data_IF_938150465108
#
_entry.id   IF_938150465108
#
_cell.length_a   1.000
_cell.length_b   1.000
_cell.length_c   1.000
_cell.angle_alpha   90.00
_cell.angle_beta   90.00
_cell.angle_gamma   90.00
#
_symmetry.space_group_name_H-M   'P 1'
#
loop_
_entity.id
_entity.type
_entity.pdbx_description
1 polymer ?
#
# COMPACT_ATOMS: atom_id res chain seq x y z
N UNK A 1 6.15 -56.54 -13.84
CA UNK A 1 4.96 -55.66 -13.97
C UNK A 1 5.34 -53.97 -14.32
N UNK A 2 4.56 -53.91 -15.36
CA UNK A 2 4.53 -52.05 -15.88
C UNK A 2 4.23 -51.08 -14.84
N UNK A 3 4.76 -50.02 -14.78
CA UNK A 3 5.26 -48.98 -14.24
C UNK A 3 4.12 -48.50 -14.50
N UNK A 4 3.02 -48.23 -14.03
CA UNK A 4 2.15 -46.92 -14.29
C UNK A 4 2.53 -45.80 -14.57
N UNK A 5 2.43 -45.40 -15.73
CA UNK A 5 2.71 -43.22 -15.31
C UNK A 5 1.91 -42.93 -14.85
N UNK A 6 2.15 -41.81 -14.25
CA UNK A 6 1.69 -41.13 -13.27
C UNK A 6 0.44 -40.30 -14.29
N UNK A 7 -1.20 -40.32 -13.76
CA UNK A 7 -2.00 -39.84 -14.49
C UNK A 7 -1.65 -38.52 -14.49
N UNK A 8 -1.23 -37.82 -16.05
CA UNK A 8 -1.20 -36.58 -16.35
C UNK A 8 -2.49 -35.79 -15.44
N UNK A 9 -2.11 -35.08 -14.57
CA UNK A 9 -3.00 -33.96 -13.95
C UNK A 9 -4.27 -33.22 -15.00
N UNK A 10 -5.51 -32.89 -14.35
CA UNK A 10 -6.07 -32.38 -15.74
C UNK A 10 -5.53 -30.75 -15.90
N UNK A 11 -4.53 -30.16 -14.65
CA UNK A 11 -4.55 -28.73 -14.19
C UNK A 11 -2.62 -29.16 -14.56
N UNK A 12 -1.97 -28.58 -16.16
CA UNK A 12 -0.53 -28.76 -15.72
C UNK A 12 -0.31 -27.58 -15.27
N UNK A 13 -0.60 -26.63 -14.65
CA UNK A 13 -0.29 -25.71 -13.59
C UNK A 13 0.01 -26.53 -12.54
N UNK A 14 -0.72 -26.72 -11.87
CA UNK A 14 -0.61 -27.91 -10.73
C UNK A 14 0.51 -28.82 -10.71
N UNK A 15 0.69 -29.18 -11.79
CA UNK A 15 2.13 -30.48 -12.07
C UNK A 15 3.80 -29.65 -11.95
N UNK A 16 3.29 -28.26 -11.99
CA UNK A 16 4.55 -27.25 -11.36
C UNK A 16 4.89 -27.52 -9.66
N UNK A 17 6.43 -27.62 -9.54
CA UNK A 17 6.57 -27.13 -7.92
C UNK A 17 6.12 -25.84 -7.86
N UNK A 18 5.85 -25.93 -6.53
CA UNK A 18 5.20 -24.84 -5.58
C UNK A 18 6.03 -23.16 -6.38
N UNK A 19 7.49 -23.10 -5.91
CA UNK A 19 7.92 -21.86 -6.44
C UNK A 19 7.84 -21.48 -8.09
N UNK A 20 7.55 -22.38 -9.14
CA UNK A 20 7.45 -21.75 -10.47
C UNK A 20 5.95 -21.69 -10.40
N UNK A 21 5.08 -21.98 -9.89
CA UNK A 21 3.35 -21.89 -9.54
C UNK A 21 3.27 -20.40 -9.29
N UNK A 22 4.33 -20.07 -7.76
CA UNK A 22 4.24 -18.62 -7.32
C UNK A 22 4.88 -17.73 -8.02
N UNK A 23 6.27 -18.05 -8.57
CA UNK A 23 6.62 -17.02 -9.59
C UNK A 23 5.15 -16.72 -11.00
N UNK A 24 4.65 -17.37 -11.88
CA UNK A 24 3.67 -17.23 -12.77
C UNK A 24 2.74 -17.02 -11.92
N UNK A 25 2.44 -17.20 -10.78
CA UNK A 25 0.59 -16.23 -9.94
C UNK A 25 1.28 -15.52 -9.78
N UNK A 26 2.84 -14.54 -9.39
CA UNK A 26 3.07 -13.19 -9.34
C UNK A 26 2.90 -12.65 -10.22
N UNK A 27 3.31 -12.90 -11.42
CA UNK A 27 2.88 -11.95 -12.44
C UNK A 27 1.28 -11.51 -13.30
N UNK A 28 0.41 -12.47 -12.61
CA UNK A 28 -0.81 -12.84 -12.82
C UNK A 28 -1.28 -11.51 -11.89
N UNK A 29 -1.07 -11.74 -10.66
CA UNK A 29 -2.01 -10.80 -9.58
C UNK A 29 -1.75 -9.76 -9.35
N UNK A 30 -2.86 -9.00 -8.70
CA UNK A 30 -2.40 -7.68 -8.26
C UNK A 30 -1.39 -7.54 -7.47
N UNK A 31 -0.18 -6.64 -8.09
CA UNK A 31 0.44 -6.66 -7.03
C UNK A 31 1.13 -5.10 -6.64
N UNK A 32 1.74 -4.47 -5.61
CA UNK A 32 2.03 -3.25 -5.06
C UNK A 32 3.36 -2.54 -6.08
N UNK A 33 3.46 -1.66 -6.82
CA UNK A 33 4.90 -0.72 -6.76
C UNK A 33 4.97 0.15 -5.91
N UNK A 34 5.93 0.16 -5.39
CA UNK A 34 6.73 1.27 -4.59
C UNK A 34 7.49 2.40 -5.55
N UNK A 35 7.00 3.46 -6.00
CA UNK A 35 7.70 4.46 -6.54
C UNK A 35 7.71 5.32 -5.64
N UNK A 36 9.64 5.61 -5.22
CA UNK A 36 9.80 7.33 -4.98
C UNK A 36 8.76 8.29 -5.81
N UNK A 37 8.48 9.20 -4.51
CA UNK A 37 7.92 10.41 -5.21
C UNK A 37 8.62 11.33 -5.51
N UNK A 38 9.69 11.19 -6.87
CA UNK A 38 9.92 12.52 -7.49
C UNK A 38 9.09 13.78 -7.38
N UNK A 39 9.20 14.60 -6.48
CA UNK A 39 8.27 15.63 -6.19
C UNK A 39 8.18 16.39 -7.13
N UNK A 40 6.27 16.41 -7.96
CA UNK A 40 6.68 17.25 -9.35
C UNK A 40 6.53 18.53 -8.74
N UNK A 41 5.98 19.13 -7.79
CA UNK A 41 6.16 20.68 -7.46
C UNK A 41 7.86 20.69 -7.41
N UNK A 42 8.41 20.03 -6.26
CA UNK A 42 9.60 20.42 -6.15
C UNK A 42 10.45 20.63 -7.67
N UNK A 43 10.77 19.90 -8.45
CA UNK A 43 10.81 19.53 -9.76
C UNK A 43 10.33 21.03 -10.32
N UNK A 44 9.13 20.80 -10.51
CA UNK A 44 8.77 22.48 -10.80
C UNK A 44 8.94 23.54 -10.46
N UNK A 45 9.26 23.48 -8.95
CA UNK A 45 10.08 24.71 -8.18
C UNK A 45 11.38 25.21 -8.99
N UNK A 46 11.98 24.13 -9.48
CA UNK A 46 13.59 24.66 -10.35
C UNK A 46 12.90 25.39 -11.51
N UNK A 47 11.90 25.47 -12.11
CA UNK A 47 12.00 25.56 -13.49
C UNK A 47 11.25 27.63 -12.87
N UNK A 48 10.87 28.26 -11.71
CA UNK A 48 10.76 29.50 -11.54
C UNK A 48 12.01 30.15 -11.52
N UNK A 49 11.23 31.54 -12.03
CA UNK A 49 12.36 32.53 -12.39
C UNK A 49 13.44 32.88 -11.02
N UNK A 50 12.97 32.95 -10.23
CA UNK A 50 13.44 33.15 -8.77
C UNK A 50 14.51 32.07 -8.19
N UNK A 51 14.21 30.86 -8.32
CA UNK A 51 15.13 30.14 -8.48
C UNK A 51 16.68 29.47 -9.37
N UNK A 52 15.94 30.02 -10.94
CA UNK A 52 17.12 30.36 -11.74
C UNK A 52 18.31 31.62 -11.50
N UNK A 53 17.71 32.52 -10.94
CA UNK A 53 18.24 33.76 -10.79
C UNK A 53 19.32 33.45 -9.26
N UNK A 54 19.03 32.57 -8.37
CA UNK A 54 19.59 32.16 -7.49
C UNK A 54 21.06 31.29 -7.60
N UNK A 55 20.73 30.33 -8.77
CA UNK A 55 21.68 29.73 -9.28
C UNK A 55 22.48 30.31 -10.35
N UNK A 56 21.87 31.06 -10.75
CA UNK A 56 22.90 32.11 -12.11
C UNK A 56 23.89 32.77 -11.26
N UNK A 57 23.37 33.32 -9.79
CA UNK A 57 24.60 34.04 -9.15
C UNK A 57 25.39 33.36 -8.12
N UNK A 58 25.56 32.22 -8.14
CA UNK A 58 26.04 30.91 -7.76
C UNK A 58 25.27 30.81 -6.45
N UNK A 59 24.57 30.58 -6.01
CA UNK A 59 24.11 30.30 -4.41
C UNK A 59 23.26 29.13 -4.65
N UNK A 60 23.95 28.48 -3.15
CA UNK A 60 23.42 26.93 -3.28
C UNK A 60 21.61 26.66 -2.98
N UNK A 61 21.35 26.21 -4.45
CA UNK A 61 19.80 25.80 -4.07
C UNK A 61 19.56 24.58 -3.54
N UNK A 62 18.84 24.33 -2.83
CA UNK A 62 18.51 23.36 -2.13
C UNK A 62 18.31 21.90 -2.96
N UNK A 63 19.33 21.46 -2.69
CA UNK A 63 19.33 20.06 -3.23
C UNK A 63 18.35 19.35 -2.82
N UNK A 64 17.18 18.21 -3.05
CA UNK A 64 16.66 17.42 -2.13
C UNK A 64 17.34 16.29 -2.07
N UNK A 65 17.76 16.36 -0.83
CA UNK A 65 18.52 15.57 0.62
C UNK A 65 18.32 14.19 0.06
N UNK A 66 19.31 13.22 -0.51
CA UNK A 66 18.63 11.80 -0.25
C UNK A 66 18.12 11.25 1.22
N UNK A 67 17.98 11.70 2.26
CA UNK A 67 17.88 11.65 3.48
C UNK A 67 16.33 12.17 3.43
N UNK A 68 16.11 13.11 2.64
CA UNK A 68 14.12 13.66 2.12
C UNK A 68 13.99 12.65 1.43
N UNK A 69 13.63 11.57 0.97
CA UNK A 69 13.25 10.60 0.29
C UNK A 69 11.82 10.77 0.62
N UNK A 70 11.23 11.71 -0.39
CA UNK A 70 9.88 12.04 -0.36
C UNK A 70 8.82 10.47 -0.09
N UNK A 71 7.81 10.97 0.31
CA UNK A 71 6.80 9.56 1.26
C UNK A 71 6.81 9.07 -0.81
N UNK A 72 7.17 7.33 0.24
CA UNK A 72 7.17 6.14 -0.89
C UNK A 72 5.36 6.39 -1.29
N UNK A 73 5.15 6.03 -2.42
CA UNK A 73 3.76 6.23 -3.16
C UNK A 73 3.73 4.99 -3.28
N UNK A 74 2.95 4.14 -2.44
CA UNK A 74 2.78 2.53 -3.25
C UNK A 74 1.18 2.82 -4.00
N UNK A 75 1.66 1.92 -4.71
CA UNK A 75 0.41 2.29 -6.18
C UNK A 75 -0.13 0.27 -6.32
N UNK A 76 -0.91 0.14 -6.93
CA UNK A 76 -1.50 -1.18 -6.64
C UNK A 76 -1.99 -1.51 -8.40
N UNK A 77 -0.95 -1.94 -9.37
CA UNK A 77 -1.24 -2.22 -10.84
C UNK A 77 -2.13 -3.50 -10.56
N UNK A 78 -3.22 -3.60 -11.56
CA UNK A 78 -4.23 -3.86 -11.87
C UNK A 78 -3.72 -5.39 -12.12
N UNK A 79 -4.31 -6.61 -11.33
CA UNK A 79 -4.33 -8.07 -12.00
C UNK A 79 -5.10 -8.72 -12.21
N UNK A 80 -5.53 -9.73 -12.25
CA UNK A 80 -6.61 -10.79 -12.37
C UNK A 80 -7.03 -11.76 -11.32
N UNK A 81 -7.89 -11.14 -10.30
CA UNK A 81 -8.54 -11.84 -9.08
C UNK A 81 -9.22 -13.11 -9.45
N UNK A 82 -9.63 -13.48 -10.69
CA UNK A 82 -10.53 -14.72 -10.87
C UNK A 82 -9.47 -15.74 -10.62
N UNK A 83 -8.46 -15.74 -10.54
CA UNK A 83 -7.87 -16.91 -10.03
C UNK A 83 -8.03 -17.50 -8.60
N UNK A 84 -8.56 -16.94 -7.35
CA UNK A 84 -8.82 -16.71 -6.28
C UNK A 84 -9.70 -17.53 -6.05
N UNK A 85 -11.07 -17.88 -7.63
CA UNK A 85 -11.98 -18.52 -7.36
C UNK A 85 -11.76 -20.03 -8.53
N UNK A 86 -10.97 -20.31 -8.80
CA UNK A 86 -10.81 -21.57 -9.60
C UNK A 86 -10.65 -22.64 -8.70
N UNK A 87 -10.22 -22.63 -7.76
CA UNK A 87 -10.09 -24.02 -6.65
C UNK A 87 -9.62 -23.38 -5.56
N UNK A 88 -9.40 -24.81 -4.40
CA UNK A 88 -8.84 -23.98 -3.05
C UNK A 88 -7.31 -24.37 -2.94
N UNK A 89 -6.43 -25.01 -4.07
CA UNK A 89 -5.41 -24.55 -3.93
C UNK A 89 -4.40 -23.40 -4.40
N UNK A 90 -5.19 -22.91 -5.42
CA UNK A 90 -5.30 -22.01 -6.12
C UNK A 90 -5.34 -20.39 -4.97
N UNK A 91 -6.49 -20.80 -4.96
CA UNK A 91 -7.25 -19.66 -3.64
C UNK A 91 -6.31 -19.13 -2.78
N UNK A 92 -5.69 -20.57 -1.95
CA UNK A 92 -4.81 -20.31 -0.72
C UNK A 92 -3.05 -19.69 -1.59
N UNK A 93 -2.99 -20.27 -2.25
CA UNK A 93 -1.16 -19.90 -2.92
C UNK A 93 -1.64 -18.29 -3.26
N UNK A 94 -3.05 -18.18 -3.99
CA UNK A 94 -3.07 -16.23 -4.42
C UNK A 94 -3.29 -16.00 -3.27
N UNK A 95 -3.85 -15.85 -2.19
CA UNK A 95 -4.17 -15.40 -0.69
C UNK A 95 -3.12 -15.10 -0.57
N UNK A 96 -1.97 -15.94 -0.38
CA UNK A 96 -0.99 -15.64 0.67
C UNK A 96 -0.02 -14.80 -0.10
N UNK A 97 0.09 -15.04 -1.42
CA UNK A 97 0.83 -14.15 -3.11
C UNK A 97 0.53 -12.83 -2.37
N UNK A 98 -1.20 -12.87 -2.87
CA UNK A 98 -2.16 -11.22 -2.97
C UNK A 98 -1.66 -10.32 -1.50
N UNK A 99 -2.61 -10.96 -0.50
CA UNK A 99 -1.80 -10.23 0.96
C UNK A 99 -1.26 -10.03 1.96
N UNK A 100 0.18 -11.57 1.79
CA UNK A 100 1.50 -11.37 2.17
C UNK A 100 3.04 -10.26 1.08
N UNK A 101 2.18 -10.39 -0.21
CA UNK A 101 3.25 -10.36 -1.11
C UNK A 101 3.33 -8.72 -1.48
N UNK A 102 2.22 -8.38 -0.91
CA UNK A 102 1.81 -6.74 -0.92
C UNK A 102 1.77 -5.90 -0.02
N UNK A 103 2.21 -4.31 0.03
CA UNK A 103 2.08 -3.69 0.79
C UNK A 103 0.77 -3.00 0.97
N UNK A 104 0.09 -2.64 2.29
CA UNK A 104 -0.95 -1.90 2.51
C UNK A 104 -0.59 -0.54 2.91
N UNK A 105 -1.44 0.79 2.42
CA UNK A 105 -1.09 2.04 2.97
C UNK A 105 -2.34 2.40 3.33
N UNK A 106 -2.46 2.44 4.50
CA UNK A 106 -3.27 2.42 5.97
C UNK A 106 -3.71 4.31 6.10
N UNK A 107 -4.45 4.83 6.18
CA UNK A 107 -4.65 6.03 6.81
C UNK A 107 -5.41 5.68 8.32
N UNK A 108 -5.00 6.12 9.32
CA UNK A 108 -5.84 6.30 10.97
C UNK A 108 -6.06 7.53 11.37
N UNK A 109 -7.05 7.56 11.03
CA UNK A 109 -7.99 8.85 11.59
C UNK A 109 -8.53 8.77 13.09
N UNK A 110 -9.56 9.90 13.43
CA UNK A 110 -10.05 9.87 14.75
C UNK A 110 -11.25 8.64 14.37
N UNK A 111 -12.27 9.05 13.09
CA UNK A 111 -13.06 8.28 13.14
C UNK A 111 -12.88 6.31 12.26
N UNK A 112 -11.53 6.19 12.40
CA UNK A 112 -11.42 4.99 11.69
C UNK A 112 -9.88 4.97 11.00
N UNK A 113 -9.51 3.27 10.69
CA UNK A 113 -8.92 3.21 9.72
C UNK A 113 -9.08 2.96 8.46
N UNK A 114 -8.42 3.74 7.14
CA UNK A 114 -9.06 3.38 5.57
C UNK A 114 -7.43 2.93 5.24
N UNK A 115 -8.21 1.72 4.03
CA UNK A 115 -7.31 1.63 3.31
C UNK A 115 -7.32 2.37 2.33
N UNK A 116 -5.93 3.08 1.86
CA UNK A 116 -5.86 3.97 0.49
C UNK A 116 -5.57 3.00 -0.46
N UNK A 117 -6.13 2.57 -1.12
CA UNK A 117 -6.38 2.18 -2.49
C UNK A 117 -6.05 3.02 -3.83
N UNK A 118 -4.26 3.06 -4.29
CA UNK A 118 -4.44 4.03 -5.29
C UNK A 118 -4.12 2.87 -6.52
N UNK A 119 -4.92 2.88 -7.86
CA UNK A 119 -4.55 1.53 -8.93
C UNK A 119 -4.10 2.77 -9.61
N UNK A 120 -2.86 1.91 -10.03
CA UNK A 120 -2.30 2.52 -11.45
C UNK A 120 -2.81 1.71 -12.83
N UNK A 121 -3.05 2.96 -13.83
CA UNK A 121 -4.10 2.92 -14.97
C UNK A 121 -2.79 3.49 -15.88
N UNK A 122 -3.21 2.31 -17.17
CA UNK A 122 -1.57 2.36 -18.25
C UNK A 122 -1.70 4.02 -19.12
N UNK A 123 -2.82 4.99 -18.46
CA UNK A 123 -1.94 6.09 -18.64
C UNK A 123 -1.20 6.92 -17.74
N UNK A 124 -0.86 6.15 -17.03
CA UNK A 124 0.16 6.68 -15.76
C UNK A 124 -0.80 7.29 -14.68
N UNK A 125 -1.96 7.61 -15.04
CA UNK A 125 -2.93 8.27 -13.37
C UNK A 125 -2.97 7.29 -12.96
N UNK A 126 -3.10 7.38 -11.48
CA UNK A 126 -3.51 6.72 -10.11
C UNK A 126 -4.23 6.86 -9.25
N UNK A 127 -5.67 6.66 -9.59
CA UNK A 127 -7.29 6.94 -8.96
C UNK A 127 -7.09 6.46 -7.70
N UNK A 128 -7.58 6.91 -6.82
CA UNK A 128 -7.68 6.29 -5.44
C UNK A 128 -9.47 6.11 -4.77
N UNK A 129 -9.37 4.82 -4.10
CA UNK A 129 -10.02 4.99 -3.43
C UNK A 129 -9.96 3.97 -1.76
N UNK A 130 -11.11 4.75 -0.62
CA UNK A 130 -10.58 4.65 0.20
C UNK A 130 -11.71 3.41 0.67
N UNK A 131 -11.19 2.73 1.75
CA UNK A 131 -11.91 1.34 1.72
C UNK A 131 -11.54 1.32 3.69
N UNK A 132 -12.81 1.04 4.09
CA UNK A 132 -12.91 0.84 5.64
C UNK A 132 -12.14 -0.67 5.98
N UNK A 133 -10.96 -0.32 6.68
CA UNK A 133 -9.74 -1.54 6.33
C UNK A 133 -10.20 -2.47 7.47
N UNK A 134 -10.53 -2.56 8.36
CA UNK A 134 -11.11 -3.65 9.62
C UNK A 134 -12.11 -4.21 8.87
N UNK A 135 -13.29 -3.48 8.29
CA UNK A 135 -13.83 -4.04 7.67
C UNK A 135 -14.25 -4.60 6.30
N UNK A 136 -12.98 -4.35 5.90
CA UNK A 136 -12.56 -5.19 4.31
C UNK A 136 -12.34 -6.77 4.39
N UNK A 137 -11.76 -7.38 5.06
CA UNK A 137 -11.34 -8.60 5.49
C UNK A 137 -11.74 -9.22 6.21
N UNK A 138 -11.69 -10.76 5.94
CA UNK A 138 -11.71 -11.44 7.08
C UNK A 138 -10.75 -11.30 7.93
N UNK A 139 -10.44 -12.21 9.02
CA UNK A 139 -9.49 -12.28 10.31
C UNK A 139 -8.33 -13.43 9.34
N UNK A 140 -8.77 -14.31 8.72
CA UNK A 140 -8.25 -15.48 8.03
C UNK A 140 -7.11 -14.64 7.14
N UNK A 141 -7.57 -13.64 6.05
CA UNK A 141 -6.66 -12.78 5.41
C UNK A 141 -6.19 -11.53 6.01
N UNK A 142 -7.18 -11.15 7.34
CA UNK A 142 -5.48 -10.12 7.97
C UNK A 142 -4.37 -10.60 8.23
N UNK A 143 -4.64 -12.19 8.90
CA UNK A 143 -2.92 -12.77 9.39
C UNK A 143 -2.15 -12.97 8.34
N UNK A 144 -2.62 -12.86 6.91
CA UNK A 144 -1.67 -12.95 5.42
C UNK A 144 -0.83 -11.63 5.66
N UNK A 145 -1.73 -10.62 5.72
CA UNK A 145 -0.78 -9.01 5.72
C UNK A 145 0.54 -9.30 6.90
N UNK A 146 1.52 -8.82 5.74
CA UNK A 146 2.99 -8.97 6.47
C UNK A 146 3.34 -7.34 5.79
N UNK A 147 3.00 -6.27 5.31
CA UNK A 147 3.61 -5.44 5.26
C UNK A 147 2.45 -3.85 5.23
N UNK A 148 2.57 -3.04 5.74
CA UNK A 148 1.62 -2.09 5.75
C UNK A 148 2.66 -0.94 6.17
N UNK A 149 2.60 0.11 5.81
CA UNK A 149 2.03 1.44 6.12
C UNK A 149 1.39 2.42 7.02
N UNK A 150 1.48 2.46 7.64
CA UNK A 150 0.39 3.57 8.60
C UNK A 150 0.80 4.79 8.31
N UNK A 151 -0.07 5.56 8.30
CA UNK A 151 0.21 6.90 8.06
C UNK A 151 -1.17 7.25 9.17
N UNK A 152 -0.54 7.99 10.53
CA UNK A 152 -1.32 8.82 11.54
C UNK A 152 -1.85 9.86 10.86
N UNK A 153 -3.08 10.26 10.96
CA UNK A 153 -3.87 11.49 10.84
C UNK A 153 -3.91 12.34 11.96
N UNK A 154 -3.16 13.13 12.63
CA UNK A 154 -3.08 13.62 14.17
C UNK A 154 -3.46 15.35 13.55
N UNK A 155 -4.59 15.27 13.41
CA UNK A 155 -5.47 16.94 13.69
C UNK A 155 -5.34 17.73 14.81
N UNK A 156 -3.95 17.81 15.15
CA UNK A 156 -3.29 18.77 16.04
C UNK A 156 -2.14 19.36 15.70
N UNK A 157 -2.84 20.78 15.09
CA UNK A 157 -2.37 22.12 15.00
C UNK A 157 -3.09 23.00 14.12
N UNK A 158 -4.23 23.87 14.56
CA UNK A 158 -5.09 24.39 14.40
C UNK A 158 -3.80 25.86 14.67
N UNK A 159 -2.78 25.89 13.84
CA UNK A 159 -2.06 26.90 13.54
C UNK A 159 -2.98 28.86 14.30
N UNK A 160 -3.34 29.10 15.04
CA UNK A 160 -4.05 29.91 15.26
C UNK A 160 -5.08 30.48 16.18
N UNK A 161 -5.56 29.46 17.03
CA UNK A 161 -7.04 29.30 17.83
C UNK A 161 -6.96 28.06 19.15
N UNK A 162 -7.01 28.68 19.98
CA UNK A 162 -7.01 28.12 21.72
C UNK A 162 -8.34 27.69 21.53
N UNK A 163 -8.44 25.99 21.95
CA UNK A 163 -9.19 25.84 22.20
C UNK A 163 -9.70 25.48 23.44
N UNK A 164 -10.15 25.32 24.30
CA UNK A 164 -10.45 25.61 25.62
C UNK A 164 -11.16 23.64 25.62
N UNK A 165 -10.76 22.27 25.18
CA UNK A 165 -11.35 21.35 25.72
C UNK A 165 -12.16 21.55 27.20
N UNK A 166 -12.87 21.62 27.80
CA UNK A 166 -13.84 21.69 29.04
C UNK A 166 -13.82 20.09 29.26
N UNK A 167 -13.64 18.67 29.91
CA UNK A 167 -14.16 17.24 30.13
C UNK A 167 -14.29 16.58 29.18
N UNK A 168 -12.96 16.42 28.13
CA UNK A 168 -13.14 15.04 27.60
C UNK A 168 -11.67 14.53 27.29
N UNK A 169 -11.16 13.22 27.38
CA UNK A 169 -10.00 12.70 27.11
C UNK A 169 -9.17 13.59 25.52
N UNK A 170 -9.47 14.11 25.02
CA UNK A 170 -8.97 14.53 23.89
C UNK A 170 -8.91 14.04 22.59
N UNK A 171 -8.86 14.28 21.48
CA UNK A 171 -8.52 13.57 20.08
C UNK A 171 -7.36 12.49 20.04
N UNK A 172 -5.85 12.94 20.90
CA UNK A 172 -5.05 11.98 20.97
C UNK A 172 -5.20 10.50 21.60
N UNK A 173 -6.94 10.71 22.29
CA UNK A 173 -6.88 9.59 23.18
C UNK A 173 -7.73 8.97 22.05
N UNK A 174 -8.81 9.20 21.28
CA UNK A 174 -8.96 8.58 20.36
C UNK A 174 -8.53 8.23 19.18
N UNK A 175 -7.64 8.77 18.65
CA UNK A 175 -6.30 8.11 17.98
C UNK A 175 -5.56 7.07 18.87
N UNK A 176 -5.06 7.03 19.53
CA UNK A 176 -4.71 6.13 20.52
C UNK A 176 -6.02 4.68 20.36
N UNK A 177 -6.96 5.02 20.63
CA UNK A 177 -7.92 3.96 20.68
C UNK A 177 -8.30 3.16 19.38
N UNK A 178 -7.56 3.96 17.79
CA UNK A 178 -8.05 3.42 16.62
C UNK A 178 -6.64 2.96 16.52
N UNK A 179 -5.18 3.49 16.84
CA UNK A 179 -4.39 2.92 16.30
C UNK A 179 -4.03 1.27 17.32
N UNK A 180 -4.84 1.15 18.89
CA UNK A 180 -4.67 0.03 18.99
C UNK A 180 -5.65 -0.94 18.61
N UNK A 181 -6.97 -0.37 18.20
CA UNK A 181 -7.83 -1.58 17.15
C UNK A 181 -7.22 -2.23 15.88
N UNK A 182 -6.27 -1.07 15.31
CA UNK A 182 -5.33 -1.58 14.27
C UNK A 182 -4.06 -2.85 14.46
N UNK A 183 -3.91 -2.54 15.65
CA UNK A 183 -2.74 -3.57 16.06
C UNK A 183 -3.01 -4.31 16.49
N UNK A 184 -4.27 -4.69 17.29
CA UNK A 184 -4.68 -5.95 17.57
C UNK A 184 -5.61 -6.62 16.45
N UNK A 185 -6.07 -5.98 15.26
CA UNK A 185 -6.16 -6.68 14.12
C UNK A 185 -5.40 -7.18 13.18
N UNK A 186 -4.18 -6.64 13.24
CA UNK A 186 -3.16 -7.37 12.89
C UNK A 186 -2.20 -8.37 13.20
#
# INVERSE_FOLDING_TARGET
QRSRSPQKSKFPLLDLPLELRQQILGYLLPRTIEKSSTNPLANHARNFSAVRKREARGMIVPKSSPLQAGPKTVMWRRGNISLLMVCRQLHDECAELLYGGNTFLLFTTYNGTTFRFNWLLDTGMAPTRHLPFLELLSGKYMSLIRRVIVNVDHVDSYTGMIKYNVSGKGLTHGIRKQVQRLVNAL
#
